data_IF_832644243619
#
_entry.id   IF_832644243619
#
_cell.length_a   1.000
_cell.length_b   1.000
_cell.length_c   1.000
_cell.angle_alpha   90.00
_cell.angle_beta   90.00
_cell.angle_gamma   90.00
#
_symmetry.space_group_name_H-M   'P 1'
#
loop_
_entity.id
_entity.type
_entity.pdbx_description
1 polymer ?
#
# COMPACT_ATOMS: atom_id res chain seq x y z
N UNK A 1 -13.33 -30.73 -9.57
CA UNK A 1 -12.98 -29.31 -9.58
C UNK A 1 -11.52 -29.83 -11.09
N UNK A 2 -11.30 -29.51 -11.76
CA UNK A 2 -10.08 -29.53 -12.57
C UNK A 2 -8.92 -28.38 -11.72
N UNK A 3 -7.59 -28.85 -11.96
CA UNK A 3 -6.49 -28.61 -11.36
C UNK A 3 -6.42 -26.97 -11.79
N UNK A 4 -6.66 -26.72 -13.14
CA UNK A 4 -5.99 -26.01 -13.46
C UNK A 4 -7.21 -24.58 -13.52
N UNK A 5 -8.68 -24.99 -12.71
CA UNK A 5 -9.64 -24.09 -12.69
C UNK A 5 -9.02 -23.24 -11.02
N UNK A 6 -8.49 -24.04 -10.32
CA UNK A 6 -8.24 -23.86 -8.59
C UNK A 6 -7.11 -22.96 -9.37
N UNK A 7 -5.70 -23.20 -9.87
CA UNK A 7 -4.42 -22.63 -10.21
C UNK A 7 -5.56 -21.09 -10.99
N UNK A 8 -6.19 -21.20 -11.75
CA UNK A 8 -6.80 -19.48 -12.71
C UNK A 8 -7.16 -19.05 -11.59
N UNK A 9 -8.11 -19.47 -10.55
CA UNK A 9 -8.56 -18.83 -9.50
C UNK A 9 -7.55 -18.05 -8.33
N UNK A 10 -6.69 -18.76 -8.13
CA UNK A 10 -5.66 -18.58 -7.32
C UNK A 10 -4.78 -16.82 -7.94
N UNK A 11 -4.98 -17.20 -9.46
CA UNK A 11 -3.69 -16.41 -9.85
C UNK A 11 -4.90 -15.17 -10.31
N UNK A 12 -6.29 -14.96 -10.19
CA UNK A 12 -6.70 -14.23 -10.34
C UNK A 12 -7.00 -13.13 -9.04
N UNK A 13 -7.44 -14.00 -8.47
CA UNK A 13 -7.06 -13.42 -6.41
C UNK A 13 -5.97 -12.40 -6.37
N UNK A 14 -4.54 -13.04 -7.18
CA UNK A 14 -3.38 -12.31 -6.47
C UNK A 14 -3.41 -11.61 -7.06
N UNK A 15 -3.64 -11.38 -8.56
CA UNK A 15 -3.51 -10.05 -9.37
C UNK A 15 -4.63 -9.24 -9.05
N UNK A 16 -5.53 -9.32 -8.52
CA UNK A 16 -7.05 -8.42 -8.33
C UNK A 16 -6.03 -7.72 -6.59
N UNK A 17 -5.35 -8.98 -5.72
CA UNK A 17 -5.08 -8.08 -4.75
C UNK A 17 -3.98 -7.43 -4.71
N UNK A 18 -2.93 -7.72 -5.87
CA UNK A 18 -1.94 -7.08 -6.23
C UNK A 18 -1.97 -5.29 -6.85
N UNK A 19 -3.40 -5.51 -7.72
CA UNK A 19 -3.65 -4.05 -7.98
C UNK A 19 -4.36 -3.39 -7.30
N UNK A 20 -4.96 -3.87 -6.13
CA UNK A 20 -5.77 -3.34 -4.51
C UNK A 20 -4.57 -2.85 -3.86
N UNK A 21 -3.79 -3.58 -3.23
CA UNK A 21 -2.55 -2.88 -2.33
C UNK A 21 -1.70 -2.20 -3.49
N UNK A 22 -1.05 -2.17 -4.53
CA UNK A 22 0.04 -1.79 -5.56
C UNK A 22 -0.20 -0.30 -4.88
N UNK A 23 -1.35 0.91 -5.23
CA UNK A 23 -1.16 2.18 -4.90
C UNK A 23 -0.84 2.47 -3.76
N UNK A 24 -1.34 2.01 -2.49
CA UNK A 24 -1.49 2.29 -1.23
C UNK A 24 0.42 1.93 -0.86
N UNK A 25 0.67 0.87 -1.47
CA UNK A 25 1.91 0.23 -0.94
C UNK A 25 3.24 1.86 -1.23
N UNK A 26 3.12 1.77 -2.69
CA UNK A 26 3.24 2.68 -3.42
C UNK A 26 3.74 4.19 -2.42
N UNK A 27 2.18 4.77 -1.98
CA UNK A 27 2.06 5.95 -1.03
C UNK A 27 2.81 5.83 -0.26
N UNK A 28 2.64 4.29 0.77
CA UNK A 28 3.59 4.15 1.63
C UNK A 28 5.41 4.42 1.72
N UNK A 29 5.51 3.78 0.69
CA UNK A 29 6.69 3.46 0.73
C UNK A 29 7.25 5.40 0.16
N UNK A 30 6.99 6.06 -0.75
CA UNK A 30 7.11 7.25 -0.78
C UNK A 30 7.49 8.21 0.23
N UNK A 31 6.21 8.03 1.11
CA UNK A 31 6.36 9.00 2.67
C UNK A 31 7.75 8.19 3.22
N UNK A 32 7.73 7.16 3.91
CA UNK A 32 8.40 6.43 4.39
C UNK A 32 9.87 6.91 4.08
N UNK A 33 10.07 6.86 2.56
CA UNK A 33 11.71 7.14 2.34
C UNK A 33 11.94 9.13 2.68
N UNK A 34 10.92 9.77 2.30
CA UNK A 34 10.68 11.35 2.34
C UNK A 34 10.77 11.44 4.00
N UNK A 35 10.49 10.80 4.97
CA UNK A 35 10.64 11.11 6.24
C UNK A 35 11.90 10.64 6.73
N UNK A 36 12.27 9.35 5.90
CA UNK A 36 13.89 8.65 6.79
C UNK A 36 14.65 9.46 5.93
N UNK A 37 14.49 10.10 4.83
CA UNK A 37 15.98 10.87 4.57
C UNK A 37 15.61 12.42 5.52
N UNK A 38 14.47 13.06 5.72
CA UNK A 38 14.38 13.87 6.83
C UNK A 38 14.96 13.83 7.67
N UNK A 39 14.83 12.39 8.87
CA UNK A 39 15.36 11.88 9.77
C UNK A 39 16.83 12.00 9.85
N UNK A 40 17.31 11.54 9.03
CA UNK A 40 18.57 11.00 8.40
C UNK A 40 19.52 12.72 8.66
N UNK A 41 18.62 13.78 7.90
CA UNK A 41 19.48 15.21 7.48
C UNK A 41 19.72 15.48 8.78
N UNK A 42 18.12 15.89 10.16
CA UNK A 42 18.24 16.40 11.03
C UNK A 42 18.54 15.58 12.47
N UNK A 43 19.17 14.57 11.99
CA UNK A 43 19.49 13.46 13.25
C UNK A 43 18.29 12.90 14.51
N UNK A 44 16.86 13.52 13.96
CA UNK A 44 16.02 12.89 14.85
C UNK A 44 15.45 11.45 14.12
N UNK A 45 15.64 10.53 15.84
CA UNK A 45 15.27 9.35 15.43
C UNK A 45 14.01 9.31 15.95
N UNK A 46 12.93 9.60 16.21
CA UNK A 46 11.59 9.60 16.75
C UNK A 46 10.76 8.72 15.96
N UNK A 47 10.55 7.44 16.62
CA UNK A 47 9.59 6.42 15.77
C UNK A 47 8.33 6.78 15.55
N UNK A 48 7.77 8.23 16.37
CA UNK A 48 6.35 8.45 16.03
C UNK A 48 5.95 9.47 14.75
N UNK A 49 7.11 9.92 14.45
CA UNK A 49 7.68 11.19 13.05
C UNK A 49 7.48 9.90 11.66
N UNK A 50 8.02 8.48 11.68
CA UNK A 50 7.88 7.73 10.76
C UNK A 50 6.47 7.43 10.59
N UNK A 51 5.73 6.89 12.25
CA UNK A 51 4.70 6.32 11.77
C UNK A 51 3.17 6.60 11.74
N UNK A 52 3.18 7.99 11.73
CA UNK A 52 2.05 9.18 11.70
C UNK A 52 1.77 9.59 10.51
N UNK A 53 2.68 10.43 9.74
CA UNK A 53 2.55 10.77 8.25
C UNK A 53 2.39 9.29 7.21
N UNK A 54 2.94 8.47 7.35
CA UNK A 54 2.40 7.07 6.57
C UNK A 54 1.25 6.62 6.88
N UNK A 55 0.67 6.58 8.13
CA UNK A 55 -0.55 6.36 8.46
C UNK A 55 -1.50 6.66 7.94
N UNK A 56 -1.43 8.03 7.97
CA UNK A 56 -2.45 9.24 7.22
C UNK A 56 -2.32 9.13 5.59
N UNK A 57 -0.90 9.01 5.28
CA UNK A 57 -1.00 8.50 3.72
C UNK A 57 -1.66 7.49 3.07
N UNK A 58 -1.01 6.49 3.89
CA UNK A 58 -2.42 4.82 3.36
C UNK A 58 -3.45 4.91 4.18
N UNK A 59 -4.21 5.99 4.61
CA UNK A 59 -5.56 6.37 5.27
C UNK A 59 -6.07 6.76 4.25
N UNK A 60 -5.60 8.04 3.90
CA UNK A 60 -6.01 9.33 2.85
C UNK A 60 -6.35 8.31 1.21
N UNK A 61 -4.96 7.63 0.85
CA UNK A 61 -5.33 7.10 0.08
C UNK A 61 -6.51 5.96 -0.34
N UNK A 62 -6.59 5.38 0.78
CA UNK A 62 -7.44 4.19 1.03
C UNK A 62 -8.78 4.93 0.48
N UNK A 63 -9.05 5.92 1.42
CA UNK A 63 -10.32 6.75 1.48
C UNK A 63 -10.36 7.38 -0.30
N UNK A 64 -9.69 8.09 -0.68
CA UNK A 64 -9.85 8.27 -2.54
C UNK A 64 -9.59 7.03 -3.60
N UNK A 65 -9.38 5.73 -3.44
CA UNK A 65 -9.32 4.78 -4.17
C UNK A 65 -10.24 4.06 -4.05
N UNK A 66 -11.01 4.27 -2.25
CA UNK A 66 -12.45 3.49 -2.18
C UNK A 66 -13.24 2.73 -3.32
N UNK A 67 -13.17 3.63 -4.21
CA UNK A 67 -14.41 3.43 -5.42
C UNK A 67 -13.60 2.69 -6.06
N UNK A 68 -12.23 2.72 -6.80
CA UNK A 68 -11.70 1.91 -7.57
C UNK A 68 -11.17 0.59 -6.76
N UNK A 69 -11.11 0.52 -5.99
CA UNK A 69 -10.87 -0.72 -5.28
C UNK A 69 -12.61 -1.61 -5.23
N UNK A 70 -13.34 -0.92 -5.08
CA UNK A 70 -14.50 -1.49 -5.19
C UNK A 70 -15.07 -2.33 -6.46
N UNK A 71 -14.67 -1.79 -7.52
CA UNK A 71 -15.31 -1.94 -8.91
C UNK A 71 -13.94 -2.71 -9.78
N UNK A 72 -12.76 -3.40 -8.50
CA UNK A 72 -11.76 -4.19 -9.14
C UNK A 72 -11.82 -5.50 -8.75
N UNK A 73 -12.92 -5.98 -7.34
CA UNK A 73 -13.22 -7.15 -6.59
C UNK A 73 -14.65 -7.77 -7.44
#
# INVERSE_FOLDING_TARGET
>A
MSENLIIGIVKDALYTSLKIAGPILIVSILIGLIISIFQATTQIQEQTLTFVPKLIGIAATGLILSSFMLHTI
#
